data_IF_905037188279
#
_entry.id   IF_905037188279
#
_cell.length_a   1.000
_cell.length_b   1.000
_cell.length_c   1.000
_cell.angle_alpha   90.00
_cell.angle_beta   90.00
_cell.angle_gamma   90.00
#
_symmetry.space_group_name_H-M   'P 1'
#
loop_
_entity.id
_entity.type
_entity.pdbx_description
1 polymer ?
#
# COMPACT_ATOMS: atom_id res chain seq x y z
N UNK A 1 -4.35 1.07 1.34
CA UNK A 1 -2.18 1.43 0.87
C UNK A 1 -2.62 2.49 -0.29
N UNK A 2 -1.53 3.42 -0.06
CA UNK A 2 -1.28 4.44 -1.29
C UNK A 2 -1.03 3.83 -2.02
N UNK A 3 -0.04 2.42 -2.57
CA UNK A 3 0.63 2.26 -3.68
C UNK A 3 0.02 1.28 -4.07
N UNK A 4 0.41 0.91 -5.82
CA UNK A 4 0.43 -0.08 -6.10
C UNK A 4 0.95 -0.43 -7.35
N UNK A 5 1.27 -1.58 -7.77
CA UNK A 5 2.48 -2.08 -9.03
C UNK A 5 1.52 -1.87 -10.50
N UNK A 6 1.37 -0.95 -11.12
CA UNK A 6 0.56 -0.79 -12.19
C UNK A 6 1.94 -0.68 -13.41
N UNK A 7 1.92 -1.22 -14.50
CA UNK A 7 2.69 -1.25 -15.53
C UNK A 7 4.10 -1.09 -15.49
N UNK A 8 4.67 -1.99 -13.83
CA UNK A 8 5.41 -2.25 -13.41
C UNK A 8 6.51 -0.88 -13.00
N UNK A 9 5.60 -0.14 -12.61
CA UNK A 9 5.37 1.14 -11.83
C UNK A 9 4.63 1.15 -10.86
N UNK A 10 5.43 2.07 -9.47
CA UNK A 10 5.00 2.31 -8.49
C UNK A 10 4.11 3.03 -8.34
N UNK A 11 2.50 3.36 -8.62
CA UNK A 11 1.61 4.32 -8.26
C UNK A 11 0.73 4.45 -7.36
N UNK A 12 0.44 5.71 -7.03
CA UNK A 12 -1.12 6.20 -6.45
C UNK A 12 -2.16 5.85 -7.10
N UNK A 13 -3.20 5.42 -5.91
CA UNK A 13 -4.91 4.99 -6.28
C UNK A 13 -5.40 6.39 -7.68
N UNK A 14 -5.58 6.03 -8.73
CA UNK A 14 -6.25 6.85 -9.70
C UNK A 14 -7.29 6.25 -10.41
N UNK A 15 -8.59 6.95 -10.73
CA UNK A 15 -9.84 6.31 -11.72
C UNK A 15 -9.13 5.41 -12.44
N UNK A 16 -10.01 4.08 -13.08
CA UNK A 16 -9.20 3.73 -14.38
C UNK A 16 -8.07 2.47 -13.97
N UNK A 17 -7.45 3.02 -13.36
CA UNK A 17 -6.04 2.15 -12.98
C UNK A 17 -6.45 0.83 -12.73
N UNK A 18 -5.80 -0.27 -12.82
CA UNK A 18 -5.34 -1.66 -12.37
C UNK A 18 -4.22 -1.93 -12.02
N UNK A 19 -3.87 -2.08 -10.62
CA UNK A 19 -2.60 -2.98 -10.28
C UNK A 19 -2.44 -3.83 -9.66
N UNK A 20 -1.22 -4.27 -9.06
CA UNK A 20 -1.10 -5.34 -7.88
C UNK A 20 -0.31 -5.04 -6.52
N UNK A 21 -0.38 -6.02 -5.71
CA UNK A 21 -0.05 -5.58 -4.49
C UNK A 21 1.59 -5.33 -4.07
N UNK A 22 1.75 -4.12 -3.87
CA UNK A 22 3.15 -4.60 -3.44
C UNK A 22 3.62 -5.24 -2.50
N UNK A 23 2.90 -6.07 -1.74
CA UNK A 23 3.19 -7.36 -0.98
C UNK A 23 2.97 -8.66 -1.49
N UNK A 24 1.84 -9.05 -1.94
CA UNK A 24 1.46 -10.62 -2.29
C UNK A 24 1.23 -10.20 -3.76
N UNK A 25 1.61 -9.31 -4.53
CA UNK A 25 0.64 -9.36 -5.84
C UNK A 25 -0.28 -9.54 -5.98
N UNK A 26 -1.57 -9.55 -5.50
CA UNK A 26 -2.88 -9.86 -5.43
C UNK A 26 -3.60 -8.63 -6.64
N UNK A 27 -4.29 -8.69 -7.06
CA UNK A 27 -4.98 -7.58 -8.01
C UNK A 27 -5.48 -6.68 -6.81
N UNK A 28 -5.29 -5.52 -7.53
CA UNK A 28 -6.06 -4.18 -7.01
C UNK A 28 -7.27 -3.73 -7.84
N UNK A 29 -7.82 -2.73 -6.70
CA UNK A 29 -8.67 -1.51 -7.31
C UNK A 29 -8.21 -0.36 -6.54
N UNK A 30 -7.97 0.86 -7.50
CA UNK A 30 -8.28 1.86 -6.70
C UNK A 30 -9.87 2.66 -6.43
N UNK A 31 -10.15 3.04 -5.11
CA UNK A 31 -11.21 3.60 -4.64
C UNK A 31 -10.78 5.01 -4.43
N UNK A 32 -11.20 5.40 -5.37
CA UNK A 32 -11.10 7.23 -5.66
C UNK A 32 -12.70 7.80 -5.80
N UNK A 33 -13.27 7.58 -4.35
CA UNK A 33 -14.63 8.26 -4.15
C UNK A 33 -14.61 9.58 -3.50
N UNK A 34 -15.53 10.08 -3.18
CA UNK A 34 -15.17 11.91 -2.62
C UNK A 34 -15.14 11.47 -0.96
N UNK A 35 -15.42 10.60 -0.39
CA UNK A 35 -15.73 10.59 1.29
C UNK A 35 -14.42 10.10 1.88
N UNK A 36 -13.14 9.30 1.01
CA UNK A 36 -12.57 8.60 1.54
C UNK A 36 -11.59 9.19 0.46
N UNK A 37 -9.67 9.32 1.46
CA UNK A 37 -8.67 9.47 0.41
C UNK A 37 -8.45 8.51 -0.57
N UNK A 38 -7.87 8.85 -1.68
CA UNK A 38 -7.68 7.55 -2.72
C UNK A 38 -6.98 6.48 -1.96
N UNK A 39 -6.81 5.63 -2.38
CA UNK A 39 -6.44 4.36 -1.91
C UNK A 39 -6.97 3.08 -2.42
N UNK A 40 -5.42 2.13 -2.55
CA UNK A 40 -5.83 0.71 -3.20
C UNK A 40 -6.58 -0.11 -2.31
N UNK A 41 -7.07 -0.73 -2.99
CA UNK A 41 -7.84 -1.96 -2.08
C UNK A 41 -7.72 -3.37 -2.80
N UNK A 42 -7.41 -5.12 -2.01
CA UNK A 42 -7.57 -5.97 -3.02
C UNK A 42 -9.11 -6.22 -3.36
N UNK A 43 -8.91 -6.79 -4.48
CA UNK A 43 -10.55 -7.02 -5.60
C UNK A 43 -11.07 -8.30 -4.24
N UNK A 44 -10.07 -9.21 -4.19
CA UNK A 44 -10.88 -10.28 -2.82
C UNK A 44 -10.47 -9.71 -1.17
N UNK A 45 -11.15 -10.66 -0.43
CA UNK A 45 -11.30 -10.72 1.13
C UNK A 45 -9.71 -10.85 1.28
N UNK A 46 -8.60 -10.93 0.61
CA UNK A 46 -7.92 -11.67 1.18
C UNK A 46 -6.84 -10.66 1.98
N UNK A 47 -6.60 -10.35 2.99
CA UNK A 47 -5.69 -10.52 4.01
C UNK A 47 -4.48 -10.56 4.04
N UNK A 48 -3.47 -9.99 2.87
CA UNK A 48 -1.80 -10.27 2.52
C UNK A 48 -1.29 -9.65 3.91
N UNK A 49 -1.57 -9.13 4.73
CA UNK A 49 -0.83 -8.48 6.14
C UNK A 49 -2.15 -8.40 6.98
N UNK A 50 -1.58 -9.46 8.10
CA UNK A 50 -2.45 -9.70 9.23
C UNK A 50 -2.46 -8.27 10.09
N UNK A 51 -1.69 -7.19 9.98
CA UNK A 51 -1.21 -6.20 10.90
C UNK A 51 -2.14 -5.34 10.45
N UNK A 52 -2.76 -5.22 8.90
CA UNK A 52 -3.21 -3.82 8.06
C UNK A 52 -4.15 -2.95 9.38
N UNK A 53 -4.19 -2.00 8.94
CA UNK A 53 -5.08 -0.93 9.85
C UNK A 53 -6.00 0.10 8.54
N UNK A 54 -7.18 0.75 9.53
CA UNK A 54 -7.12 1.37 8.92
C UNK A 54 -6.38 3.07 9.11
N UNK A 55 -5.73 3.45 7.73
CA UNK A 55 -5.06 4.95 7.53
C UNK A 55 -5.89 5.59 7.66
N UNK A 56 -5.33 6.76 9.22
CA UNK A 56 -5.89 8.12 8.22
C UNK A 56 -5.26 9.24 7.94
N UNK A 57 -5.96 10.48 7.66
CA UNK A 57 -5.01 11.17 7.30
C UNK A 57 -3.70 11.58 7.85
N UNK A 58 -3.44 11.79 9.07
CA UNK A 58 -2.57 11.71 10.26
C UNK A 58 -1.43 10.84 9.56
N UNK A 59 -2.00 9.85 9.50
CA UNK A 59 -0.80 7.84 9.29
C UNK A 59 -0.39 8.75 7.83
N UNK A 60 -1.43 8.68 6.81
CA UNK A 60 -0.95 9.43 5.62
C UNK A 60 0.38 10.80 5.75
N UNK A 61 -0.22 11.68 6.26
CA UNK A 61 0.78 12.67 6.29
C UNK A 61 2.03 12.61 6.86
N UNK A 62 2.30 11.78 7.57
CA UNK A 62 3.10 11.27 8.97
C UNK A 62 3.95 10.70 7.81
N UNK A 63 3.78 9.56 6.50
CA UNK A 63 4.34 8.79 5.82
C UNK A 63 5.02 9.85 4.89
N UNK A 64 4.17 10.88 4.01
CA UNK A 64 4.76 11.72 3.34
C UNK A 64 5.65 12.37 3.79
N UNK A 65 6.11 12.54 5.03
CA UNK A 65 7.48 12.85 5.78
C UNK A 65 8.88 12.46 4.54
N UNK A 66 8.54 11.17 4.23
CA UNK A 66 9.63 10.02 3.86
C UNK A 66 9.17 10.13 2.15
N UNK A 67 10.56 9.77 1.68
CA UNK A 67 10.85 9.62 -0.08
C UNK A 67 9.50 8.63 -0.24
N UNK A 68 9.45 8.80 -1.26
CA UNK A 68 7.97 7.24 -1.78
C UNK A 68 8.79 5.78 -1.97
N UNK A 69 9.95 6.07 -2.70
CA UNK A 69 10.78 4.21 -2.06
C UNK A 69 10.79 3.76 -1.06
N UNK A 70 10.50 4.45 0.15
CA UNK A 70 10.75 4.15 1.35
C UNK A 70 9.34 3.90 2.36
N UNK A 71 8.14 4.26 1.76
CA UNK A 71 7.04 4.09 1.98
C UNK A 71 6.47 2.96 1.54
N UNK A 72 5.34 1.93 2.87
CA UNK A 72 4.74 0.98 2.26
C UNK A 72 5.58 -0.28 1.59
N UNK A 73 6.65 -0.78 2.06
CA UNK A 73 7.91 -1.10 1.92
C UNK A 73 7.40 -3.22 2.04
N UNK A 74 7.34 -3.79 1.57
CA UNK A 74 7.18 -4.86 1.66
C UNK A 74 8.62 -5.34 2.50
N UNK A 75 8.55 -5.98 3.69
CA UNK A 75 9.11 -6.55 5.03
C UNK A 75 9.09 -7.86 5.02
N UNK A 76 10.26 -8.86 5.46
CA UNK A 76 9.99 -9.79 5.99
C UNK A 76 10.44 -10.04 7.57
N UNK A 77 9.71 -10.10 8.31
CA UNK A 77 10.20 -10.13 9.99
C UNK A 77 10.76 -11.64 10.13
N UNK A 78 11.47 -11.63 11.76
CA UNK A 78 12.34 -12.83 11.81
C UNK A 78 11.91 -14.00 11.68
N UNK A 79 10.58 -13.84 12.13
CA UNK A 79 9.64 -15.58 12.87
C UNK A 79 9.22 -15.91 10.72
N UNK A 80 9.54 -14.95 10.08
CA UNK A 80 9.36 -15.75 8.82
C UNK A 80 7.82 -14.60 8.04
N UNK A 81 7.26 -14.21 8.70
CA UNK A 81 6.02 -13.41 8.52
C UNK A 81 6.17 -12.31 7.18
N UNK A 82 5.52 -12.27 6.43
CA UNK A 82 5.18 -10.61 5.79
C UNK A 82 4.23 -9.53 6.25
N UNK A 83 5.05 -8.65 6.17
CA UNK A 83 4.55 -7.12 6.21
C UNK A 83 4.15 -6.68 5.42
N UNK A 84 3.81 -5.09 5.62
CA UNK A 84 3.99 -3.72 4.63
C UNK A 84 4.40 -2.88 5.58
N UNK A 85 5.64 -2.80 5.67
CA UNK A 85 6.11 -1.96 6.75
C UNK A 85 5.41 -0.08 5.62
N UNK A 86 5.33 0.46 7.06
CA UNK A 86 4.70 1.91 6.63
C UNK A 86 5.63 3.03 5.64
N UNK A 87 7.12 2.43 6.79
CA UNK A 87 7.94 3.51 6.35
C UNK A 87 9.41 2.40 6.64
N UNK A 88 10.02 2.49 5.70
CA UNK A 88 11.88 1.29 6.21
C UNK A 88 12.92 2.33 5.07
N UNK A 89 13.71 2.90 5.83
CA UNK A 89 14.84 3.54 5.33
C UNK A 89 15.73 2.33 4.51
N UNK A 90 16.74 3.25 4.08
CA UNK A 90 18.04 2.42 3.96
C UNK A 90 19.11 2.66 5.33
N UNK A 91 19.41 1.82 5.85
CA UNK A 91 20.68 1.70 6.64
C UNK A 91 21.57 1.64 6.10
#
# INVERSE_FOLDING_TARGET
MKYSMVDGERREAEKGLVGSCVGCGGPMTPKCGPKKVPHWAHRSLTKCDHWWENETPWHRDWKNNFPAECQEIRHKAEDGEWHIADVKTKQ
#
